data_IF_784218806887
#
_entry.id   IF_784218806887
#
_cell.length_a   1.000
_cell.length_b   1.000
_cell.length_c   1.000
_cell.angle_alpha   90.00
_cell.angle_beta   90.00
_cell.angle_gamma   90.00
#
_symmetry.space_group_name_H-M   'P 1'
#
loop_
_entity.id
_entity.type
_entity.pdbx_description
1 polymer ?
#
# COMPACT_ATOMS: atom_id res chain seq x y z
N UNK A 1 -6.13 29.92 -9.94
CA UNK A 1 -6.95 28.98 -10.94
C UNK A 1 -6.68 28.11 -10.46
N UNK A 2 -5.10 27.39 -10.89
CA UNK A 2 -4.39 25.53 -10.01
C UNK A 2 -5.08 25.64 -8.64
N UNK A 3 -5.07 26.61 -7.58
CA UNK A 3 -5.00 26.04 -6.64
C UNK A 3 -6.74 25.54 -6.29
N UNK A 4 -8.05 26.58 -6.78
CA UNK A 4 -8.75 25.88 -7.36
C UNK A 4 -9.30 24.23 -7.54
N UNK A 5 -8.58 24.16 -9.16
CA UNK A 5 -8.70 23.03 -9.45
C UNK A 5 -7.94 21.72 -8.35
N UNK A 6 -6.74 22.29 -8.12
CA UNK A 6 -6.30 20.95 -6.79
C UNK A 6 -7.41 21.04 -5.43
N UNK A 7 -7.76 22.05 -5.40
CA UNK A 7 -8.79 21.43 -3.73
C UNK A 7 -10.14 21.33 -4.94
N UNK A 8 -10.59 21.51 -5.34
CA UNK A 8 -11.68 20.50 -6.39
C UNK A 8 -11.10 18.84 -7.04
N UNK A 9 -10.14 18.97 -7.54
CA UNK A 9 -9.39 17.20 -7.61
C UNK A 9 -9.37 16.74 -5.99
N UNK A 10 -9.07 17.27 -4.97
CA UNK A 10 -8.95 16.31 -3.63
C UNK A 10 -10.57 16.32 -3.09
N UNK A 11 -11.26 17.48 -3.41
CA UNK A 11 -12.68 17.16 -2.94
C UNK A 11 -13.34 15.95 -3.06
N UNK A 12 -13.37 15.64 -4.75
CA UNK A 12 -13.79 14.52 -5.53
C UNK A 12 -13.06 13.18 -5.31
N UNK A 13 -12.10 13.32 -4.58
CA UNK A 13 -11.55 11.96 -3.90
C UNK A 13 -11.36 11.87 -2.52
N UNK A 14 -11.52 12.89 -1.65
CA UNK A 14 -11.37 12.59 -0.38
C UNK A 14 -13.11 11.89 0.27
N UNK A 15 -12.68 11.03 1.35
CA UNK A 15 -14.38 11.08 2.05
C UNK A 15 -14.18 11.80 2.96
N UNK A 16 -15.76 11.99 2.44
CA UNK A 16 -16.61 13.00 3.76
C UNK A 16 -17.52 12.20 4.80
N UNK A 17 -18.46 13.09 5.08
CA UNK A 17 -19.42 12.37 6.57
C UNK A 17 -20.11 11.33 6.05
N UNK A 18 -20.95 11.94 4.99
CA UNK A 18 -21.91 10.95 4.43
C UNK A 18 -21.33 9.57 3.12
N UNK A 19 -19.81 9.70 3.39
CA UNK A 19 -19.82 8.36 2.58
C UNK A 19 -19.99 7.47 3.53
N UNK A 20 -19.80 6.37 2.66
CA UNK A 20 -20.98 4.88 2.33
C UNK A 20 -19.89 4.36 3.57
N UNK A 21 -20.20 3.66 5.31
CA UNK A 21 -18.89 2.80 5.72
C UNK A 21 -18.00 1.95 5.47
N UNK A 22 -18.63 1.29 4.68
CA UNK A 22 -18.01 0.06 3.68
C UNK A 22 -17.09 0.39 3.04
N UNK A 23 -17.50 2.26 2.42
CA UNK A 23 -16.26 2.25 0.97
C UNK A 23 -15.10 2.79 1.62
N UNK A 24 -15.40 3.27 3.09
CA UNK A 24 -13.77 3.96 3.86
C UNK A 24 -13.49 2.62 4.24
N UNK A 25 -13.95 1.63 4.58
CA UNK A 25 -13.85 0.33 5.24
C UNK A 25 -12.47 -0.32 3.87
N UNK A 26 -12.91 -0.19 2.63
CA UNK A 26 -12.47 -0.99 1.32
C UNK A 26 -11.45 -0.04 1.29
N UNK A 27 -11.32 1.74 1.38
CA UNK A 27 -10.56 2.28 1.07
C UNK A 27 -9.08 1.84 1.95
N UNK A 28 -9.29 1.65 2.90
CA UNK A 28 -8.53 1.04 4.26
C UNK A 28 -7.62 0.48 4.19
N UNK A 29 -8.54 -0.46 3.96
CA UNK A 29 -8.54 -2.23 3.78
C UNK A 29 -7.17 -2.02 2.15
N UNK A 30 -7.16 -1.63 1.53
CA UNK A 30 -6.27 -1.29 0.20
C UNK A 30 -5.20 -0.45 0.55
N UNK A 31 -4.96 0.80 1.28
CA UNK A 31 -4.11 1.35 1.79
C UNK A 31 -3.03 0.81 3.09
N UNK A 32 -3.44 0.10 4.17
CA UNK A 32 -3.29 -0.19 5.03
C UNK A 32 -3.23 -1.70 5.26
N UNK A 33 -3.79 -2.79 4.85
CA UNK A 33 -4.05 -4.18 4.67
C UNK A 33 -3.11 -4.53 3.91
N UNK A 34 -3.44 -4.14 2.57
CA UNK A 34 -3.27 -4.77 1.17
C UNK A 34 -1.88 -4.66 0.96
N UNK A 35 -0.99 -3.74 1.56
CA UNK A 35 0.77 -3.03 1.53
C UNK A 35 1.38 -4.20 2.41
N UNK A 36 0.62 -5.12 3.25
CA UNK A 36 1.71 -6.06 4.11
C UNK A 36 1.68 -7.22 3.44
N UNK A 37 1.11 -7.31 2.56
CA UNK A 37 0.86 -8.34 1.37
C UNK A 37 2.25 -8.55 0.65
N UNK A 38 3.13 -7.61 0.64
CA UNK A 38 4.65 -7.55 0.52
C UNK A 38 5.62 -7.71 0.80
N UNK A 39 4.98 -7.31 1.78
CA UNK A 39 6.40 -7.97 3.52
C UNK A 39 5.84 -9.53 3.56
N UNK A 40 4.98 -9.84 3.95
CA UNK A 40 4.70 -11.18 3.85
C UNK A 40 5.21 -12.42 2.65
N UNK A 41 5.10 -11.95 1.41
CA UNK A 41 5.09 -12.70 0.57
C UNK A 41 7.33 -12.82 0.21
N UNK A 42 7.40 -11.62 0.78
CA UNK A 42 8.97 -11.61 0.94
C UNK A 42 9.32 -12.88 2.21
N UNK A 43 8.69 -13.09 3.15
CA UNK A 43 9.08 -13.82 4.10
C UNK A 43 8.63 -15.78 3.53
N UNK A 44 7.42 -15.49 3.29
CA UNK A 44 6.97 -16.95 2.40
C UNK A 44 8.06 -17.44 1.51
N UNK A 45 8.69 -16.17 0.63
CA UNK A 45 9.60 -16.29 -0.47
C UNK A 45 10.95 -16.95 -0.10
N UNK A 46 11.08 -16.37 0.94
CA UNK A 46 12.66 -16.29 2.06
C UNK A 46 12.06 -17.78 2.80
N UNK A 47 11.63 -18.28 2.65
CA UNK A 47 11.01 -19.66 3.63
C UNK A 47 11.09 -20.73 2.53
N UNK A 48 10.89 -20.55 1.82
CA UNK A 48 10.65 -21.92 0.71
C UNK A 48 11.81 -22.07 -0.25
N UNK A 49 12.61 -21.28 -0.24
CA UNK A 49 14.43 -21.18 -1.32
C UNK A 49 14.27 -21.73 -2.17
N UNK A 50 15.10 -20.66 -2.48
CA UNK A 50 16.58 -21.19 -3.27
C UNK A 50 17.50 -19.91 -3.42
N UNK A 51 18.79 -20.07 -2.63
CA UNK A 51 20.16 -19.41 -2.64
C UNK A 51 20.10 -18.03 -2.79
N UNK A 52 19.25 -18.40 -4.09
CA UNK A 52 19.09 -17.04 -5.08
C UNK A 52 18.20 -16.36 -4.66
N UNK A 53 17.15 -16.41 -4.14
CA UNK A 53 15.99 -15.56 -3.81
C UNK A 53 15.90 -15.00 -2.27
N UNK A 54 17.14 -15.66 -1.47
CA UNK A 54 17.39 -15.01 0.05
C UNK A 54 18.24 -14.00 -0.26
N UNK A 55 19.17 -14.21 -1.23
CA UNK A 55 20.12 -12.78 -1.56
C UNK A 55 19.30 -11.44 -1.86
N UNK A 56 18.13 -11.60 -3.18
CA UNK A 56 17.09 -10.68 -3.22
C UNK A 56 16.34 -9.98 -2.02
N UNK A 57 16.03 -11.22 -0.91
CA UNK A 57 15.04 -10.13 -0.03
C UNK A 57 15.69 -9.31 0.82
N UNK A 58 17.03 -9.77 1.02
CA UNK A 58 18.43 -8.87 1.80
C UNK A 58 18.67 -8.05 0.96
N UNK A 59 18.88 -8.25 -0.37
CA UNK A 59 19.01 -6.42 -0.47
C UNK A 59 17.70 -5.90 -1.01
N UNK A 60 17.14 -6.26 -1.30
CA UNK A 60 15.57 -5.35 -0.75
C UNK A 60 15.55 -4.74 0.30
N UNK A 61 15.63 -5.52 1.49
CA UNK A 61 15.40 -4.96 3.02
C UNK A 61 16.22 -3.85 3.07
N UNK A 62 17.39 -3.83 2.53
CA UNK A 62 19.01 -2.56 2.92
C UNK A 62 18.32 -1.50 1.94
N UNK A 63 17.78 -1.80 0.93
CA UNK A 63 17.17 -0.85 0.24
C UNK A 63 16.07 -0.16 0.40
N UNK A 64 14.73 -0.86 1.90
CA UNK A 64 13.82 0.04 1.97
C UNK A 64 14.26 0.62 3.38
N UNK A 65 15.42 0.40 3.82
CA UNK A 65 15.85 1.04 5.36
C UNK A 65 16.28 2.14 4.88
#
# INVERSE_FOLDING_TARGET
>A
MLENLNLSLFSLINATPDSAPWMISLAIFIAKDLITVVPLLAVVLWLWGLTAQRQLVIKIAIALA
#
